data_IF_031946830929
#
_entry.id   IF_031946830929
#
_cell.length_a   1.000
_cell.length_b   1.000
_cell.length_c   1.000
_cell.angle_alpha   90.00
_cell.angle_beta   90.00
_cell.angle_gamma   90.00
#
_symmetry.space_group_name_H-M   'P 1'
#
loop_
_entity.id
_entity.type
_entity.pdbx_description
1 polymer ?
#
# COMPACT_ATOMS: atom_id res chain seq x y z
N UNK A 1 -12.34 -14.20 19.81
CA UNK A 1 -12.73 -13.00 19.20
C UNK A 1 -11.03 -13.30 19.19
N UNK A 2 -10.93 -13.10 17.59
CA UNK A 2 -8.95 -13.20 16.86
C UNK A 2 -8.57 -11.49 17.31
N UNK A 3 -8.00 -11.27 17.97
CA UNK A 3 -7.95 -9.75 17.61
C UNK A 3 -6.45 -10.56 15.81
N UNK A 4 -6.46 -9.09 15.14
CA UNK A 4 -5.63 -9.66 14.00
C UNK A 4 -4.57 -9.17 14.26
N UNK A 5 -3.35 -9.89 14.67
CA UNK A 5 -1.67 -9.50 14.71
C UNK A 5 -1.87 -8.78 13.49
N UNK A 6 -0.54 -7.56 14.23
CA UNK A 6 0.45 -6.98 13.40
C UNK A 6 1.45 -7.77 12.69
N UNK A 7 2.13 -7.03 11.54
CA UNK A 7 3.51 -7.86 11.13
C UNK A 7 4.85 -7.52 11.92
N UNK A 8 5.46 -8.24 11.80
CA UNK A 8 6.84 -8.34 12.86
C UNK A 8 8.07 -7.95 12.11
N UNK A 9 8.76 -7.03 11.67
CA UNK A 9 10.33 -7.03 11.52
C UNK A 9 11.27 -7.15 12.44
N UNK A 10 12.26 -8.06 13.08
CA UNK A 10 12.61 -7.95 14.39
C UNK A 10 11.91 -7.45 15.59
N UNK A 11 12.14 -6.11 16.20
CA UNK A 11 11.59 -5.79 17.42
C UNK A 11 10.55 -4.87 16.82
N UNK A 12 10.55 -4.59 15.88
CA UNK A 12 9.32 -3.59 14.71
C UNK A 12 8.28 -4.39 14.53
N UNK A 13 7.04 -3.85 15.50
CA UNK A 13 5.65 -4.26 15.52
C UNK A 13 5.34 -3.31 14.72
N UNK A 14 4.34 -3.58 13.76
CA UNK A 14 3.73 -2.64 12.67
C UNK A 14 2.25 -2.87 12.47
N UNK A 15 1.30 -2.01 12.38
CA UNK A 15 -0.13 -1.94 12.30
C UNK A 15 -0.89 -2.24 10.62
N UNK A 16 -0.08 -3.32 10.19
CA UNK A 16 -0.14 -4.66 8.99
C UNK A 16 -0.29 -5.37 9.48
N UNK A 17 -1.86 -5.91 8.98
CA UNK A 17 -2.11 -7.34 8.79
C UNK A 17 -2.35 -7.44 7.21
N UNK A 18 -0.86 -8.86 7.02
CA UNK A 18 -1.10 -9.87 5.91
C UNK A 18 -2.25 -10.41 5.41
N UNK A 19 -3.20 -10.47 4.91
CA UNK A 19 -4.54 -11.05 4.41
C UNK A 19 -4.24 -12.68 3.91
N UNK A 20 -3.31 -12.12 2.88
CA UNK A 20 -2.64 -13.38 2.03
C UNK A 20 -1.46 -12.92 1.32
N UNK A 21 -0.45 -14.09 1.33
CA UNK A 21 1.09 -13.70 0.57
C UNK A 21 1.65 -14.17 1.56
N UNK A 22 3.00 -14.61 1.42
CA UNK A 22 4.42 -14.69 2.46
C UNK A 22 6.08 -14.40 1.55
N UNK A 23 5.64 -13.87 0.21
CA UNK A 23 6.51 -13.59 -0.12
C UNK A 23 7.52 -14.86 -1.09
N UNK A 24 7.06 -15.95 -0.49
CA UNK A 24 8.14 -17.56 -1.19
C UNK A 24 7.25 -17.84 -2.80
N UNK A 25 5.84 -16.98 -2.97
CA UNK A 25 5.27 -17.20 -4.29
C UNK A 25 4.68 -15.92 -4.75
N UNK A 26 4.38 -15.49 -6.04
CA UNK A 26 3.70 -14.44 -6.25
C UNK A 26 2.58 -15.15 -6.56
N UNK A 27 0.89 -14.48 -6.54
CA UNK A 27 -0.12 -14.26 -6.37
C UNK A 27 0.05 -13.99 -7.79
N UNK A 28 -0.85 -15.10 -9.17
CA UNK A 28 -0.76 -15.09 -10.57
C UNK A 28 -1.96 -14.03 -10.59
N UNK A 29 -1.50 -13.21 -11.66
CA UNK A 29 -2.24 -11.86 -12.33
C UNK A 29 -3.80 -12.58 -12.72
N UNK A 30 -3.74 -13.51 -13.65
CA UNK A 30 -4.98 -14.58 -13.45
C UNK A 30 -5.78 -15.45 -12.69
N UNK A 31 -5.21 -15.10 -11.25
CA UNK A 31 -5.68 -15.61 -10.24
C UNK A 31 -6.45 -14.05 -9.09
N UNK A 32 -6.45 -13.32 -10.15
CA UNK A 32 -6.66 -12.41 -9.15
C UNK A 32 -8.39 -12.06 -10.14
N UNK A 33 -9.46 -11.54 -9.40
CA UNK A 33 -10.51 -11.46 -10.18
C UNK A 33 -11.36 -10.32 -9.21
N UNK A 34 -11.23 -8.95 -10.17
CA UNK A 34 -11.98 -7.92 -9.88
C UNK A 34 -13.63 -7.58 -10.36
N UNK A 35 -14.05 -7.60 -9.04
CA UNK A 35 -15.95 -7.82 -9.60
C UNK A 35 -16.28 -6.18 -9.52
N UNK A 36 -16.79 -5.59 -10.75
CA UNK A 36 -17.11 -4.29 -10.59
C UNK A 36 -17.74 -3.84 -11.53
N UNK A 37 -19.21 -3.19 -11.55
CA UNK A 37 -20.31 -2.92 -12.48
C UNK A 37 -20.27 -1.39 -11.89
N UNK A 38 -19.83 -0.40 -12.87
CA UNK A 38 -19.94 0.91 -12.71
C UNK A 38 -21.35 1.19 -12.82
N UNK A 39 -21.63 2.34 -12.01
CA UNK A 39 -22.78 3.46 -11.38
C UNK A 39 -24.05 1.84 -10.67
N UNK A 40 -23.60 0.48 -10.87
CA UNK A 40 -24.63 -0.05 -10.18
C UNK A 40 -24.81 -0.51 -9.20
N UNK A 41 -23.68 0.17 -7.74
CA UNK A 41 -23.52 0.04 -6.59
C UNK A 41 -22.84 1.14 -6.42
N UNK A 42 -23.43 1.83 -5.18
CA UNK A 42 -22.69 2.85 -4.35
C UNK A 42 -22.59 2.56 -2.69
N UNK A 43 -21.37 2.79 -2.15
CA UNK A 43 -21.24 2.67 -0.92
C UNK A 43 -22.12 3.97 -0.25
N UNK A 44 -22.68 2.72 1.11
CA UNK A 44 -23.89 3.77 1.64
C UNK A 44 -23.29 4.05 3.00
N UNK A 45 -23.04 5.04 3.09
CA UNK A 45 -22.65 6.14 4.62
C UNK A 45 -23.96 6.01 5.69
N UNK A 46 -22.99 6.10 7.02
CA UNK A 46 -23.79 6.22 7.97
C UNK A 46 -24.21 7.72 7.83
N UNK A 47 -25.77 8.24 8.51
CA UNK A 47 -25.58 9.60 8.88
C UNK A 47 -24.86 10.47 9.37
N UNK A 48 -24.23 10.06 10.44
CA UNK A 48 -23.12 11.21 10.58
C UNK A 48 -21.91 11.18 9.25
N UNK A 49 -22.04 9.96 9.18
CA UNK A 49 -20.48 10.37 7.86
C UNK A 49 -20.83 10.66 6.86
N UNK A 50 -22.30 11.07 6.39
CA UNK A 50 -22.83 11.70 5.53
C UNK A 50 -22.85 13.07 5.86
N UNK A 51 -23.25 13.40 7.09
CA UNK A 51 -23.03 14.71 7.45
C UNK A 51 -21.11 15.36 7.41
N UNK A 52 -20.20 14.62 7.62
CA UNK A 52 -19.11 14.84 7.59
C UNK A 52 -18.23 14.88 6.11
N UNK A 53 -19.00 14.03 5.31
CA UNK A 53 -18.92 14.63 3.60
C UNK A 53 -19.23 15.45 2.94
N UNK A 54 -20.41 15.94 3.65
CA UNK A 54 -21.27 16.96 3.01
C UNK A 54 -20.39 18.36 3.88
N UNK A 55 -19.73 18.07 4.76
CA UNK A 55 -18.93 19.23 5.39
C UNK A 55 -17.99 19.77 4.76
N UNK A 56 -17.25 18.53 4.47
CA UNK A 56 -15.55 18.23 3.40
C UNK A 56 -15.78 18.80 2.10
N UNK A 57 -16.85 18.37 1.68
CA UNK A 57 -17.37 18.89 -0.13
C UNK A 57 -17.85 20.37 -0.01
N UNK A 58 -18.32 20.91 1.18
CA UNK A 58 -18.63 22.56 1.45
C UNK A 58 -17.29 23.37 1.42
N UNK A 59 -16.42 22.74 2.38
CA UNK A 59 -15.29 23.27 2.86
C UNK A 59 -14.03 23.61 1.45
N UNK A 60 -13.88 21.98 0.75
CA UNK A 60 -13.68 22.11 -0.24
C UNK A 60 -13.72 23.04 -1.43
N UNK A 61 -15.00 23.34 -1.62
CA UNK A 61 -15.67 23.97 -2.54
C UNK A 61 -15.64 25.94 -2.43
N UNK A 62 -15.40 26.05 -0.84
CA UNK A 62 -15.00 27.15 -0.59
C UNK A 62 -13.84 27.48 -1.06
N UNK A 63 -12.70 26.60 -0.50
CA UNK A 63 -11.53 26.78 -0.77
C UNK A 63 -11.40 26.87 -2.19
N UNK A 64 -12.13 26.20 -3.16
CA UNK A 64 -12.19 26.76 -4.62
C UNK A 64 -12.27 27.91 -5.38
N UNK A 65 -13.65 28.60 -4.53
CA UNK A 65 -13.97 29.77 -4.54
C UNK A 65 -13.31 31.15 -3.79
N UNK A 66 -12.37 30.69 -2.78
CA UNK A 66 -11.30 31.47 -2.91
C UNK A 66 -10.18 31.88 -3.46
N UNK A 67 -9.88 30.92 -4.16
CA UNK A 67 -8.95 30.27 -5.18
C UNK A 67 -7.68 30.00 -3.96
N UNK A 68 -8.22 29.17 -3.17
CA UNK A 68 -7.11 28.45 -1.76
C UNK A 68 -6.73 26.96 -2.14
N UNK A 69 -5.85 26.62 -1.87
CA UNK A 69 -5.12 25.33 -2.03
C UNK A 69 -6.55 24.20 -1.29
N UNK A 70 -6.62 23.58 -2.50
CA UNK A 70 -8.06 22.40 -2.67
C UNK A 70 -8.19 21.44 -2.92
N UNK A 71 -9.06 20.03 -2.31
CA UNK A 71 -8.63 19.11 -2.95
C UNK A 71 -9.80 18.61 -3.90
N UNK A 72 -9.75 17.98 -5.17
CA UNK A 72 -10.73 17.38 -5.54
C UNK A 72 -11.29 16.03 -5.64
N UNK A 73 -12.61 15.96 -5.92
CA UNK A 73 -13.10 14.78 -5.82
C UNK A 73 -12.89 13.75 -6.49
N UNK A 74 -12.42 12.84 -6.49
CA UNK A 74 -12.09 12.14 -7.93
C UNK A 74 -12.66 10.67 -7.60
N UNK A 75 -13.26 10.00 -8.48
CA UNK A 75 -14.49 8.82 -8.68
C UNK A 75 -12.64 7.96 -8.02
N UNK A 76 -13.65 7.34 -6.84
CA UNK A 76 -12.82 5.67 -6.56
C UNK A 76 -13.69 4.95 -6.15
N UNK A 77 -13.05 3.55 -5.32
CA UNK A 77 -14.01 2.33 -4.66
C UNK A 77 -13.89 1.52 -3.22
N UNK A 78 -15.09 1.55 -3.07
CA UNK A 78 -15.06 1.09 -2.11
C UNK A 78 -14.53 -0.27 -1.82
N UNK A 79 -13.96 -1.11 -1.07
CA UNK A 79 -13.81 -2.71 -1.44
C UNK A 79 -15.57 -3.42 -0.46
N UNK A 80 -15.86 -3.77 -1.15
CA UNK A 80 -16.92 -4.66 -0.40
C UNK A 80 -16.84 -5.74 0.39
N UNK A 81 -15.88 -6.41 -0.30
CA UNK A 81 -15.47 -7.94 -0.13
C UNK A 81 -14.33 -8.23 -0.44
N UNK A 82 -13.44 -9.25 -0.03
CA UNK A 82 -12.42 -9.85 -0.47
C UNK A 82 -12.41 -11.06 0.33
N UNK A 83 -12.48 -11.96 -0.95
CA UNK A 83 -12.85 -13.50 -0.97
C UNK A 83 -11.31 -14.43 -1.19
N UNK A 84 -10.84 -15.27 -0.44
CA UNK A 84 -9.16 -16.01 -0.97
C UNK A 84 -10.14 -17.58 -1.26
N UNK A 85 -9.49 -17.66 -1.72
CA UNK A 85 -9.77 -19.60 -2.36
C UNK A 85 -8.51 -20.06 -2.75
N UNK A 86 -8.38 -21.85 -3.25
CA UNK A 86 -7.62 -21.99 -3.50
C UNK A 86 -8.02 -22.72 -4.60
N UNK A 87 -6.48 -23.18 -6.04
CA UNK A 87 -7.22 -24.06 -7.00
C UNK A 87 -7.12 -25.41 -6.90
N UNK A 88 -7.43 -26.61 -7.54
CA UNK A 88 -7.69 -27.83 -6.72
C UNK A 88 -6.25 -28.58 -7.02
N UNK A 89 -5.01 -27.86 -8.17
CA UNK A 89 -4.26 -28.93 -8.32
C UNK A 89 -3.34 -28.75 -7.44
N UNK A 90 -2.79 -26.99 -6.82
CA UNK A 90 -1.76 -26.69 -6.69
C UNK A 90 -1.69 -25.78 -5.57
N UNK A 91 -2.85 -25.78 -4.91
CA UNK A 91 -3.39 -24.63 -3.89
C UNK A 91 -2.65 -23.28 -3.72
N UNK A 92 -2.90 -22.69 -5.53
CA UNK A 92 -2.46 -21.33 -5.70
C UNK A 92 -3.63 -20.79 -4.89
N UNK A 93 -3.02 -19.52 -4.27
CA UNK A 93 -4.26 -18.45 -4.00
C UNK A 93 -5.25 -18.32 -5.59
N UNK A 94 -6.36 -18.29 -5.14
CA UNK A 94 -7.31 -17.35 -5.60
C UNK A 94 -8.19 -16.36 -5.23
N UNK A 95 -7.99 -14.80 -5.53
CA UNK A 95 -8.67 -13.57 -4.84
C UNK A 95 -9.54 -12.99 -5.57
N UNK A 96 -10.82 -13.08 -4.88
CA UNK A 96 -11.73 -12.04 -5.59
C UNK A 96 -11.87 -11.24 -4.62
N UNK A 97 -12.00 -9.77 -5.62
CA UNK A 97 -12.57 -8.45 -4.61
C UNK A 97 -13.61 -7.91 -5.84
N UNK A 98 -14.63 -7.72 -4.68
CA UNK A 98 -15.73 -6.81 -4.99
C UNK A 98 -15.83 -5.35 -4.79
N UNK A 99 -15.62 -4.71 -5.61
CA UNK A 99 -15.70 -3.30 -5.66
C UNK A 99 -17.29 -2.88 -5.65
N UNK A 100 -17.51 -1.70 -5.20
CA UNK A 100 -18.64 -0.67 -5.60
C UNK A 100 -18.21 0.69 -5.48
N UNK A 101 -18.80 2.06 -6.08
CA UNK A 101 -18.63 3.61 -6.02
C UNK A 101 -18.78 4.08 -4.94
N UNK A 102 -17.15 4.50 -4.84
CA UNK A 102 -17.24 5.79 -3.76
C UNK A 102 -16.10 7.14 -4.44
N UNK A 103 -15.70 7.71 -4.11
CA UNK A 103 -14.88 8.96 -3.99
C UNK A 103 -14.31 9.27 -2.95
N UNK A 104 -13.38 10.25 -3.30
CA UNK A 104 -12.41 10.65 -2.47
C UNK A 104 -12.62 11.32 -1.15
N UNK A 105 -13.67 12.21 -1.52
CA UNK A 105 -14.94 12.80 -0.02
C UNK A 105 -15.46 11.59 1.16
N UNK A 106 -15.86 10.39 -0.16
CA UNK A 106 -16.05 9.49 0.92
C UNK A 106 -14.84 8.55 1.87
N UNK A 107 -13.53 8.60 1.35
CA UNK A 107 -12.62 7.93 2.16
C UNK A 107 -11.96 9.52 2.92
N UNK A 108 -12.25 10.69 3.00
CA UNK A 108 -12.05 11.49 3.67
C UNK A 108 -12.89 11.71 5.23
N UNK A 109 -14.15 11.33 4.81
CA UNK A 109 -15.30 11.11 5.21
C UNK A 109 -14.85 10.25 6.70
N UNK A 110 -14.13 8.99 5.95
CA UNK A 110 -14.13 7.91 6.76
C UNK A 110 -12.51 7.50 7.10
N UNK A 111 -11.75 6.79 6.58
CA UNK A 111 -10.61 6.46 6.68
C UNK A 111 -10.07 7.51 7.64
N UNK A 112 -9.89 8.70 6.83
CA UNK A 112 -8.69 9.91 7.56
C UNK A 112 -9.76 10.05 8.84
N UNK A 113 -11.05 9.99 9.77
CA UNK A 113 -11.65 10.33 10.24
C UNK A 113 -11.94 9.59 11.46
N UNK A 114 -11.40 7.97 11.20
CA UNK A 114 -11.39 6.72 12.32
C UNK A 114 -11.89 6.98 13.82
N UNK A 115 -10.87 8.51 13.78
CA UNK A 115 -10.78 8.37 15.45
C UNK A 115 -11.38 9.78 15.71
N UNK A 116 -12.00 10.50 14.49
CA UNK A 116 -12.69 11.80 14.94
C UNK A 116 -14.26 11.12 15.71
N UNK A 117 -14.56 11.95 16.53
CA UNK A 117 -15.67 11.75 17.52
C UNK A 117 -16.95 11.98 16.82
N UNK A 118 -17.43 11.18 16.77
CA UNK A 118 -19.28 10.76 16.09
C UNK A 118 -19.91 12.17 16.53
N UNK A 119 -20.26 12.52 17.62
CA UNK A 119 -20.94 14.11 18.01
C UNK A 119 -19.61 14.57 18.97
N UNK A 120 -19.99 15.74 18.73
CA UNK A 120 -19.07 16.76 19.97
C UNK A 120 -19.35 16.03 21.59
N UNK A 121 -18.38 16.07 22.34
CA UNK A 121 -18.32 15.42 23.50
C UNK A 121 -18.70 13.92 23.92
N UNK A 122 -19.00 13.68 22.86
CA UNK A 122 -19.31 12.14 22.59
C UNK A 122 -17.88 11.43 22.48
N UNK A 123 -17.46 10.31 22.98
CA UNK A 123 -16.22 9.08 23.18
C UNK A 123 -16.15 8.10 21.94
N UNK A 124 -17.55 8.01 21.33
CA UNK A 124 -17.47 6.81 19.94
C UNK A 124 -17.10 7.63 18.74
N UNK A 125 -16.26 6.77 18.15
CA UNK A 125 -15.86 6.81 17.22
C UNK A 125 -16.04 5.59 16.26
N UNK A 126 -15.50 5.80 14.60
CA UNK A 126 -15.71 4.89 13.77
C UNK A 126 -15.35 4.05 14.37
N UNK A 127 -13.92 4.12 15.08
CA UNK A 127 -13.27 3.01 14.82
C UNK A 127 -13.39 1.55 16.04
N UNK A 128 -14.35 2.54 17.56
CA UNK A 128 -14.92 2.31 18.82
C UNK A 128 -16.08 1.20 18.34
N UNK A 129 -16.68 2.05 17.19
CA UNK A 129 -17.87 1.50 16.85
C UNK A 129 -18.05 0.05 15.98
N UNK A 130 -16.78 -0.05 14.86
CA UNK A 130 -16.78 -0.70 13.66
C UNK A 130 -15.43 -1.67 13.92
N UNK A 131 -14.88 -0.98 14.47
CA UNK A 131 -13.37 -2.12 14.38
C UNK A 131 -12.46 -2.59 15.44
N UNK A 132 -12.98 -1.80 16.85
CA UNK A 132 -12.54 -2.29 17.88
C UNK A 132 -13.16 -3.90 18.51
N UNK A 133 -13.87 -4.39 18.29
CA UNK A 133 -14.77 -5.36 18.58
C UNK A 133 -15.04 -6.43 17.38
N UNK A 134 -14.62 -6.56 16.30
CA UNK A 134 -15.15 -7.27 15.09
C UNK A 134 -13.96 -7.51 14.31
N UNK A 135 -14.21 -8.57 13.63
CA UNK A 135 -12.76 -8.94 12.77
C UNK A 135 -13.05 -7.75 11.67
N UNK A 136 -11.36 -6.88 11.48
CA UNK A 136 -11.01 -5.80 11.04
C UNK A 136 -11.77 -6.30 8.97
N UNK A 137 -11.67 -7.13 8.68
CA UNK A 137 -11.59 -7.85 7.19
C UNK A 137 -13.16 -7.96 7.04
N UNK A 138 -13.72 -8.02 8.21
CA UNK A 138 -15.58 -7.86 7.70
C UNK A 138 -15.78 -6.35 7.88
N UNK A 139 -15.28 -5.44 8.10
CA UNK A 139 -15.68 -4.12 8.06
C UNK A 139 -16.93 -3.97 6.90
N UNK A 140 -17.90 -3.20 7.81
CA UNK A 140 -18.80 -2.80 6.28
C UNK A 140 -17.96 -1.91 5.59
N UNK A 141 -18.43 -2.15 4.09
CA UNK A 141 -17.30 -1.21 3.08
C UNK A 141 -17.02 0.10 2.83
N UNK A 142 -18.07 1.32 3.38
CA UNK A 142 -18.09 2.32 3.92
C UNK A 142 -16.80 2.61 4.34
N UNK A 143 -15.67 1.73 5.19
CA UNK A 143 -14.67 2.02 6.32
C UNK A 143 -13.55 1.63 4.96
N UNK A 144 -13.65 1.24 3.82
CA UNK A 144 -12.58 0.75 3.26
C UNK A 144 -12.35 1.73 1.75
N UNK A 145 -13.36 2.48 1.48
CA UNK A 145 -13.40 3.63 0.80
C UNK A 145 -11.53 4.23 -0.15
N UNK A 146 -10.91 3.47 -0.34
CA UNK A 146 -9.51 3.19 -1.01
C UNK A 146 -8.79 1.87 -1.00
N UNK A 147 -8.25 2.00 -1.74
CA UNK A 147 -7.98 0.07 -2.36
C UNK A 147 -6.31 0.95 -2.35
N UNK A 148 -5.38 0.53 -2.34
CA UNK A 148 -3.81 1.13 -2.69
C UNK A 148 -3.28 -0.20 -2.89
N UNK A 149 -2.12 -0.22 -4.23
CA UNK A 149 -1.16 -0.68 -4.61
C UNK A 149 0.11 -0.17 -4.43
N UNK A 150 0.47 -0.92 -3.48
CA UNK A 150 2.14 -0.61 -3.11
C UNK A 150 2.94 -1.19 -3.87
N UNK A 151 4.41 -0.71 -4.10
CA UNK A 151 5.64 -1.38 -4.71
C UNK A 151 6.64 -1.47 -4.05
N UNK A 152 7.87 -2.26 -3.79
CA UNK A 152 8.30 -2.31 -3.82
C UNK A 152 9.68 -2.70 -4.86
N UNK A 153 10.57 -1.65 -4.91
CA UNK A 153 10.90 -1.29 -6.26
C UNK A 153 12.73 -1.99 -6.42
N UNK A 154 13.85 -2.63 -7.05
CA UNK A 154 15.00 -2.98 -7.10
C UNK A 154 15.44 -2.47 -8.48
N UNK A 155 16.42 -2.03 -8.79
CA UNK A 155 17.03 -1.44 -10.15
C UNK A 155 17.56 -2.60 -10.14
N UNK A 156 17.87 -3.28 -11.66
CA UNK A 156 18.69 -4.40 -11.32
C UNK A 156 20.34 -4.37 -11.88
N UNK A 157 21.00 -3.27 -12.64
CA UNK A 157 22.56 -3.14 -12.68
C UNK A 157 23.09 -2.99 -11.52
N UNK A 158 22.37 -2.63 -10.41
CA UNK A 158 23.72 -1.82 -9.18
C UNK A 158 22.73 -2.06 -7.96
N UNK A 159 21.93 -2.77 -8.33
CA UNK A 159 21.00 -3.55 -6.86
C UNK A 159 20.84 -3.01 -5.99
N UNK A 160 20.06 -1.50 -6.42
CA UNK A 160 19.75 -0.95 -5.30
C UNK A 160 17.88 -1.23 -4.68
N UNK A 161 17.57 -1.47 -3.60
CA UNK A 161 16.08 -1.02 -3.15
C UNK A 161 15.66 0.49 -3.16
N UNK A 162 14.67 0.52 -3.70
CA UNK A 162 14.33 1.96 -3.60
C UNK A 162 13.38 2.70 -2.48
N UNK A 163 13.45 3.40 -1.68
CA UNK A 163 13.12 3.70 -0.58
C UNK A 163 12.32 4.93 -0.62
N UNK A 164 10.63 5.72 -0.14
CA UNK A 164 10.15 7.30 -0.62
C UNK A 164 9.81 7.19 0.82
N UNK A 165 10.05 8.58 0.86
CA UNK A 165 9.65 9.18 1.96
C UNK A 165 8.85 10.33 1.54
N UNK A 166 7.74 10.02 2.08
CA UNK A 166 5.98 11.27 1.91
C UNK A 166 6.48 12.83 2.22
N UNK A 167 6.50 13.06 1.54
CA UNK A 167 6.29 14.85 1.73
C UNK A 167 5.61 14.93 3.13
N UNK A 168 6.02 16.35 3.38
CA UNK A 168 5.29 17.39 4.77
C UNK A 168 3.95 17.65 3.43
N UNK A 169 3.47 17.97 2.46
CA UNK A 169 2.80 18.12 1.64
C UNK A 169 2.11 17.49 1.43
N UNK A 170 1.57 16.50 1.84
CA UNK A 170 0.77 15.63 1.68
C UNK A 170 -0.26 15.10 2.74
N UNK A 171 -1.77 15.50 2.12
CA UNK A 171 -2.57 15.05 2.74
C UNK A 171 -2.41 13.81 3.37
N UNK A 172 -2.71 13.54 4.83
CA UNK A 172 -3.15 12.30 5.92
C UNK A 172 -2.25 12.14 6.92
N UNK A 173 -2.75 10.77 7.55
CA UNK A 173 -1.97 10.84 8.31
C UNK A 173 -0.29 9.89 8.28
N UNK A 174 -0.41 10.24 7.64
CA UNK A 174 0.88 9.19 6.67
C UNK A 174 2.27 10.52 6.39
N UNK A 175 2.03 11.57 6.49
CA UNK A 175 3.31 13.23 6.81
C UNK A 175 4.27 12.61 6.71
N UNK A 176 5.61 13.05 6.00
CA UNK A 176 6.93 12.62 6.68
C UNK A 176 7.26 11.40 7.23
N UNK A 177 6.29 10.17 6.61
CA UNK A 177 7.04 8.82 6.80
C UNK A 177 7.79 8.09 5.77
N UNK A 178 7.97 7.08 6.18
CA UNK A 178 8.80 6.15 5.01
C UNK A 178 7.34 5.27 4.94
N UNK A 179 7.66 4.98 3.24
CA UNK A 179 6.23 3.93 2.80
C UNK A 179 7.56 3.26 1.41
N UNK A 180 6.32 2.53 1.07
CA UNK A 180 7.14 1.78 -0.45
C UNK A 180 7.89 2.66 -1.22
N UNK A 181 8.26 1.91 -1.94
CA UNK A 181 9.35 2.75 -3.48
C UNK A 181 7.95 3.66 -4.11
N UNK A 182 6.76 3.15 -4.51
CA UNK A 182 5.70 3.82 -4.98
C UNK A 182 4.25 3.04 -4.32
N UNK A 183 3.32 4.17 -4.62
CA UNK A 183 1.88 3.83 -3.87
C UNK A 183 0.92 4.77 -4.87
N UNK A 184 0.12 3.62 -5.62
CA UNK A 184 -0.91 4.45 -5.80
C UNK A 184 -2.37 3.58 -5.33
N UNK A 185 -3.35 4.74 -5.64
CA UNK A 185 -4.68 4.19 -5.07
C UNK A 185 -5.45 4.38 -6.21
N UNK A 186 -6.02 2.68 -6.16
CA UNK A 186 -7.09 2.44 -7.44
C UNK A 186 -8.39 3.44 -7.59
N UNK A 187 -8.42 3.86 -8.69
CA UNK A 187 -9.24 4.95 -9.22
C UNK A 187 -9.70 5.17 -10.69
N UNK A 188 -11.27 5.15 -10.64
CA UNK A 188 -11.96 4.61 -11.85
C UNK A 188 -11.59 5.44 -12.65
N UNK A 189 -11.39 6.64 -13.05
CA UNK A 189 -10.60 7.82 -14.13
C UNK A 189 -9.90 6.94 -14.46
N UNK A 190 -9.32 6.27 -13.99
CA UNK A 190 -7.67 5.53 -14.69
C UNK A 190 -7.45 4.19 -15.07
N UNK A 191 -8.19 3.74 -14.19
CA UNK A 191 -8.46 2.10 -13.82
C UNK A 191 -9.36 1.00 -14.34
N UNK A 192 -10.43 1.97 -15.02
CA UNK A 192 -11.59 1.46 -15.79
C UNK A 192 -11.66 1.26 -17.15
N UNK A 193 -11.02 -0.16 -17.36
CA UNK A 193 -10.75 -0.01 -19.16
C UNK A 193 -12.08 0.97 -19.69
N UNK A 194 -11.76 1.11 -20.72
CA UNK A 194 -13.05 1.42 -21.81
C UNK A 194 -13.47 0.23 -22.78
N UNK A 195 -12.67 -0.83 -22.84
CA UNK A 195 -13.34 -2.00 -23.72
C UNK A 195 -13.84 -2.82 -22.87
N UNK A 196 -14.33 -2.50 -21.63
CA UNK A 196 -15.08 -3.42 -20.62
C UNK A 196 -14.32 -4.28 -20.08
N UNK A 197 -13.30 -4.79 -19.96
CA UNK A 197 -12.51 -5.76 -19.61
C UNK A 197 -12.40 -5.41 -17.96
N UNK A 198 -12.04 -6.05 -16.67
CA UNK A 198 -12.03 -6.05 -15.45
C UNK A 198 -10.49 -5.33 -15.49
N UNK A 199 -10.75 -4.55 -14.19
CA UNK A 199 -10.00 -3.65 -13.68
C UNK A 199 -8.56 -5.03 -13.48
N UNK A 200 -7.37 -4.25 -13.82
CA UNK A 200 -6.23 -5.05 -13.33
C UNK A 200 -5.24 -4.34 -12.37
N UNK A 201 -5.19 -4.56 -11.50
CA UNK A 201 -3.95 -4.43 -10.49
C UNK A 201 -2.54 -4.41 -10.70
N UNK A 202 -2.33 -5.35 -12.03
CA UNK A 202 -0.98 -4.55 -12.62
C UNK A 202 -0.92 -3.92 -13.14
N UNK A 203 -1.96 -3.19 -14.00
CA UNK A 203 -2.24 -1.69 -14.60
C UNK A 203 -2.33 -0.90 -13.82
N UNK A 204 -2.68 -1.09 -12.92
CA UNK A 204 -2.22 0.17 -11.47
C UNK A 204 -0.88 0.18 -10.60
N UNK A 205 -0.25 -0.75 -10.76
CA UNK A 205 1.48 -0.99 -10.42
C UNK A 205 2.11 -0.41 -11.26
N UNK A 206 1.76 -0.38 -12.74
CA UNK A 206 2.70 0.06 -13.80
C UNK A 206 2.47 1.54 -13.97
N UNK A 207 1.30 1.52 -13.66
CA UNK A 207 0.82 3.29 -13.47
C UNK A 207 1.86 4.38 -12.14
N UNK A 208 1.57 3.48 -11.28
CA UNK A 208 2.70 4.31 -10.03
C UNK A 208 3.72 4.09 -10.44
N UNK A 209 4.69 3.00 -11.14
CA UNK A 209 6.23 3.18 -11.35
C UNK A 209 6.12 4.29 -12.24
N UNK A 210 5.33 4.62 -13.70
CA UNK A 210 5.21 5.63 -14.47
C UNK A 210 5.32 6.88 -13.73
N UNK A 211 4.19 7.38 -12.48
CA UNK A 211 3.71 8.46 -12.66
C UNK A 211 4.80 9.18 -11.27
N UNK A 212 5.36 8.12 -10.29
CA UNK A 212 6.23 8.82 -9.79
C UNK A 212 7.86 8.28 -9.92
N UNK A 213 8.17 7.27 -10.94
CA UNK A 213 9.86 6.95 -10.90
C UNK A 213 9.85 7.31 -12.00
N UNK A 214 8.87 7.57 -13.36
CA UNK A 214 8.79 7.60 -14.68
C UNK A 214 9.65 6.31 -15.41
N UNK A 215 9.14 5.20 -15.12
CA UNK A 215 9.55 3.74 -15.77
C UNK A 215 8.45 3.85 -17.10
N UNK A 216 9.17 3.75 -17.90
CA UNK A 216 8.12 4.47 -19.20
C UNK A 216 7.63 2.86 -19.79
N UNK A 217 6.88 2.91 -20.69
CA UNK A 217 6.09 1.36 -21.24
C UNK A 217 7.25 0.85 -21.79
N UNK A 218 8.47 1.06 -22.60
CA UNK A 218 9.47 0.68 -23.36
C UNK A 218 10.57 0.09 -22.06
N UNK A 219 10.56 0.38 -21.03
CA UNK A 219 11.47 0.16 -19.98
C UNK A 219 11.25 -1.43 -19.76
N UNK A 220 11.44 -2.46 -19.59
CA UNK A 220 11.82 -3.32 -19.07
C UNK A 220 11.24 -3.60 -17.66
N UNK A 221 10.27 -4.27 -16.86
CA UNK A 221 9.92 -4.61 -15.92
C UNK A 221 9.44 -5.98 -15.52
N UNK A 222 10.02 -6.74 -14.34
CA UNK A 222 9.78 -7.54 -13.86
C UNK A 222 8.37 -7.10 -12.43
N UNK A 223 7.09 -7.05 -12.81
CA UNK A 223 6.39 -6.78 -11.84
C UNK A 223 5.67 -8.35 -11.18
N UNK A 224 5.72 -8.50 -9.85
CA UNK A 224 5.03 -10.08 -9.19
C UNK A 224 4.04 -9.28 -8.00
N UNK A 225 2.89 -9.29 -8.26
CA UNK A 225 1.76 -9.30 -7.11
C UNK A 225 2.55 -10.25 -5.85
N UNK A 226 2.72 -10.10 -4.44
CA UNK A 226 3.31 -10.74 -3.27
C UNK A 226 2.15 -11.14 -2.51
N UNK A 227 1.57 -9.96 -1.88
CA UNK A 227 0.51 -10.12 -0.86
C UNK A 227 -0.97 -8.96 -0.92
N UNK A 228 -1.62 -9.82 -0.15
CA UNK A 228 -2.90 -8.82 0.10
C UNK A 228 -2.77 -8.10 1.15
N UNK A 229 -2.54 -6.75 1.83
CA UNK A 229 -2.61 -6.84 3.50
C UNK A 229 -3.58 -5.55 3.66
N UNK A 230 -4.28 -5.83 5.40
CA UNK A 230 -4.79 -4.30 5.56
C UNK A 230 -4.16 -3.41 6.82
N UNK A 231 -3.64 -1.96 6.15
CA UNK A 231 -3.26 -1.44 7.28
C UNK A 231 -4.63 -1.17 8.35
N UNK A 232 -4.07 -1.89 9.66
CA UNK A 232 -5.30 -1.54 10.53
C UNK A 232 -5.15 -0.27 11.13
N UNK A 233 -4.41 0.58 11.36
CA UNK A 233 -4.73 2.21 11.75
C UNK A 233 -5.19 2.75 10.78
N UNK A 234 -5.29 2.65 10.01
CA UNK A 234 -6.03 3.32 9.16
C UNK A 234 -7.30 2.72 8.21
N UNK A 235 -7.50 1.00 8.59
CA UNK A 235 -8.30 0.67 7.60
C UNK A 235 -8.56 0.85 6.35
N UNK A 236 -7.14 0.63 5.61
CA UNK A 236 -6.94 0.91 4.07
C UNK A 236 -6.51 -0.51 3.46
N UNK A 237 -6.89 -1.35 2.93
CA UNK A 237 -6.69 -2.63 2.09
C UNK A 237 -6.15 -1.96 1.40
N UNK A 238 -4.59 -2.92 0.67
CA UNK A 238 -3.61 -3.08 -0.49
C UNK A 238 -2.73 -4.18 -0.93
N UNK A 239 -2.88 -4.01 -2.49
CA UNK A 239 -2.13 -5.06 -2.88
C UNK A 239 -0.47 -4.63 -2.70
N UNK A 240 0.50 -5.71 -2.58
CA UNK A 240 1.93 -5.05 -2.42
C UNK A 240 2.20 -6.33 -3.51
N UNK A 241 2.95 -5.30 -4.22
CA UNK A 241 4.21 -5.87 -5.74
C UNK A 241 5.49 -5.38 -5.54
N UNK A 242 6.37 -6.69 -5.71
CA UNK A 242 7.59 -6.62 -6.26
C UNK A 242 7.91 -5.94 -7.68
N UNK A 243 8.37 -5.01 -7.98
CA UNK A 243 8.90 -4.82 -9.51
C UNK A 243 10.66 -4.67 -9.60
N UNK A 244 11.25 -5.08 -9.90
CA UNK A 244 12.44 -5.36 -10.44
C UNK A 244 12.44 -4.20 -11.99
N UNK A 245 13.52 -3.22 -12.37
CA UNK A 245 13.81 -2.75 -13.59
C UNK A 245 15.32 -3.34 -13.70
N UNK A 246 15.76 -4.43 -14.54
CA UNK A 246 16.72 -5.12 -14.94
C UNK A 246 17.47 -3.81 -15.89
N UNK A 247 17.08 -3.06 -16.43
CA UNK A 247 17.77 -2.27 -17.25
C UNK A 247 18.23 -1.08 -16.58
N UNK A 248 17.40 -0.09 -15.48
CA UNK A 248 17.17 0.68 -15.21
C UNK A 248 18.75 0.53 -13.81
N UNK A 249 19.61 1.85 -13.32
CA UNK A 249 19.93 1.58 -12.43
C UNK A 249 19.07 3.11 -11.50
N UNK A 250 19.83 2.97 -10.06
CA UNK A 250 19.49 4.11 -9.29
C UNK A 250 20.00 5.21 -9.71
N UNK A 251 20.94 5.76 -10.44
CA UNK A 251 21.43 7.04 -10.53
C UNK A 251 20.47 7.31 -12.07
N UNK A 252 19.73 6.56 -12.98
CA UNK A 252 19.04 6.08 -13.99
C UNK A 252 17.45 7.50 -13.27
N UNK A 253 16.99 6.28 -12.32
CA UNK A 253 16.03 6.69 -12.13
C UNK A 253 16.13 8.21 -10.67
N UNK A 254 17.41 8.44 -10.24
CA UNK A 254 17.21 9.49 -10.12
C UNK A 254 17.33 10.87 -11.07
N UNK A 255 17.88 10.57 -12.10
CA UNK A 255 18.47 11.60 -13.39
C UNK A 255 17.02 11.91 -13.80
N UNK A 256 16.07 10.85 -13.82
CA UNK A 256 14.46 10.77 -14.51
C UNK A 256 13.92 11.70 -13.47
N UNK A 257 13.65 11.38 -11.93
CA UNK A 257 13.41 12.28 -11.15
C UNK A 257 13.74 14.05 -11.07
N UNK A 258 15.05 13.88 -11.28
CA UNK A 258 15.35 15.54 -11.64
C UNK A 258 14.65 16.61 -12.60
N UNK A 259 14.72 15.25 -13.83
CA UNK A 259 13.87 16.00 -15.05
C UNK A 259 12.48 16.50 -14.98
N UNK A 260 11.64 15.89 -13.66
CA UNK A 260 10.33 15.95 -13.62
C UNK A 260 9.86 14.37 -13.75
N UNK A 261 8.97 14.29 -12.79
CA UNK A 261 7.90 13.00 -12.55
C UNK A 261 6.56 13.72 -12.24
N UNK A 262 5.43 13.01 -12.71
CA UNK A 262 4.35 13.56 -12.77
C UNK A 262 3.75 14.02 -11.05
N UNK A 263 3.99 12.95 -10.17
CA UNK A 263 3.68 13.28 -8.99
C UNK A 263 4.92 13.22 -8.01
N UNK A 264 5.35 14.27 -8.20
CA UNK A 264 7.16 14.33 -7.53
C UNK A 264 7.17 15.50 -6.03
N UNK A 265 6.24 15.80 -6.30
CA UNK A 265 5.75 16.65 -5.18
C UNK A 265 4.96 15.36 -3.73
N UNK A 266 5.23 14.25 -4.10
CA UNK A 266 4.17 13.36 -3.15
C UNK A 266 5.55 12.73 -2.45
N UNK A 267 6.75 12.40 -2.97
CA UNK A 267 8.05 12.20 -1.94
C UNK A 267 9.11 13.31 -2.19
N UNK A 268 9.33 13.45 -1.00
CA UNK A 268 10.73 14.23 -0.82
C UNK A 268 11.39 13.88 -0.91
N UNK A 269 11.84 12.39 -0.67
CA UNK A 269 12.78 11.83 -0.25
C UNK A 269 12.94 10.72 -1.18
N UNK A 270 14.18 10.09 -2.40
CA UNK A 270 14.10 8.40 -2.18
C UNK A 270 15.54 8.23 -1.40
N UNK A 271 15.74 7.05 -1.07
CA UNK A 271 16.85 6.23 -0.34
C UNK A 271 17.17 5.46 -1.74
N UNK A 272 18.03 4.76 -2.06
CA UNK A 272 18.67 3.78 -2.77
C UNK A 272 19.49 2.98 -1.74
N UNK A 273 19.10 1.86 -1.38
CA UNK A 273 20.22 0.94 -0.43
C UNK A 273 20.14 -0.27 -0.90
N UNK A 274 21.55 -0.74 -1.12
CA UNK A 274 21.98 -2.41 -1.36
C UNK A 274 20.81 -3.25 -1.36
N UNK A 275 19.78 -4.08 -2.09
CA UNK A 275 18.62 -4.52 -2.38
C UNK A 275 19.08 -6.58 -1.71
N UNK A 276 20.09 -6.15 -0.85
CA UNK A 276 20.87 -7.61 -0.16
C UNK A 276 19.75 -7.46 1.49
N UNK A 277 19.74 -8.41 1.46
CA UNK A 277 18.67 -8.69 3.09
C UNK A 277 19.32 -8.00 4.10
N UNK A 278 20.66 -8.02 4.51
CA UNK A 278 21.44 -6.85 5.48
C UNK A 278 21.20 -5.29 5.86
N UNK A 279 21.53 -5.11 4.57
CA UNK A 279 21.67 -3.74 4.72
C UNK A 279 20.19 -3.22 4.41
N UNK A 280 19.44 -4.08 3.54
CA UNK A 280 17.76 -3.16 3.75
C UNK A 280 17.43 -3.82 5.22
N UNK A 281 17.45 -4.45 5.82
CA UNK A 281 16.67 -4.82 7.26
C UNK A 281 17.70 -3.85 8.65
N UNK A 282 18.84 -3.32 8.26
CA UNK A 282 19.50 -2.51 9.08
C UNK A 282 18.85 -1.14 8.38
N UNK A 283 18.07 -0.90 7.11
CA UNK A 283 17.47 0.09 7.08
C UNK A 283 15.89 0.44 7.86
N UNK A 284 15.67 -0.70 7.58
CA UNK A 284 13.82 -1.05 8.00
C UNK A 284 13.97 -0.39 9.41
N UNK A 285 15.20 -1.48 10.65
CA UNK A 285 14.82 -1.65 12.04
C UNK A 285 15.96 0.04 12.21
N UNK A 286 16.09 0.72 11.62
CA UNK A 286 16.85 2.43 12.03
C UNK A 286 16.12 3.10 12.94
N UNK A 287 16.56 3.31 14.07
CA UNK A 287 15.83 3.90 15.50
C UNK A 287 15.29 5.39 14.63
N UNK A 288 14.16 5.57 15.70
CA UNK A 288 14.09 7.02 15.01
C UNK A 288 12.90 7.14 13.84
N UNK A 289 13.28 6.53 13.26
CA UNK A 289 12.74 5.80 11.85
C UNK A 289 10.79 5.75 11.90
N UNK A 290 9.82 6.37 11.01
CA UNK A 290 8.77 6.33 11.10
C UNK A 290 7.88 5.88 9.87
N UNK A 291 7.53 4.64 10.37
CA UNK A 291 6.93 3.91 8.74
C UNK A 291 5.52 4.19 8.48
N UNK A 292 5.14 3.75 7.31
CA UNK A 292 3.28 4.05 7.41
C UNK A 292 3.38 2.24 7.69
N UNK A 293 2.14 2.03 7.90
CA UNK A 293 1.65 0.96 8.75
C UNK A 293 2.15 -0.67 7.81
N UNK A 294 2.10 -0.36 6.87
CA UNK A 294 1.90 -1.64 5.48
C UNK A 294 3.68 -1.32 5.00
N UNK A 295 4.51 -0.34 5.13
CA UNK A 295 5.98 -0.49 4.35
C UNK A 295 7.09 -1.28 5.11
N UNK A 296 7.19 -1.54 6.42
CA UNK A 296 7.91 -2.56 6.80
C UNK A 296 7.61 -4.15 6.02
N UNK A 297 6.28 -4.46 6.37
CA UNK A 297 5.80 -5.79 5.53
C UNK A 297 6.32 -5.96 4.41
N UNK A 298 5.99 -5.16 3.29
CA UNK A 298 6.24 -4.67 2.01
C UNK A 298 7.57 -5.49 1.51
N UNK A 299 8.74 -4.35 2.28
CA UNK A 299 9.71 -4.56 2.10
C UNK A 299 10.33 -5.73 2.77
N UNK A 300 9.72 -6.63 3.52
CA UNK A 300 10.43 -7.72 3.85
C UNK A 300 9.79 -9.01 2.95
N UNK A 301 8.57 -8.71 2.66
CA UNK A 301 8.32 -9.56 1.63
C UNK A 301 8.54 -9.65 0.19
N UNK A 302 8.90 -8.32 -0.22
CA UNK A 302 10.21 -8.42 -1.58
C UNK A 302 11.25 -9.04 -1.10
N UNK A 303 12.69 -8.73 -0.15
CA UNK A 303 13.27 -9.44 0.14
C UNK A 303 13.28 -11.07 0.61
N UNK A 304 12.37 -11.76 0.63
CA UNK A 304 11.89 -13.26 0.83
C UNK A 304 11.70 -13.64 -0.60
N UNK A 305 11.14 -13.14 -1.39
CA UNK A 305 10.54 -13.44 -2.20
C UNK A 305 11.86 -13.07 -3.26
N UNK A 306 13.06 -12.42 -3.10
CA UNK A 306 14.31 -12.34 -3.96
C UNK A 306 15.36 -13.20 -3.24
N UNK A 307 15.61 -13.79 -2.01
CA UNK A 307 16.02 -14.79 -1.41
C UNK A 307 15.43 -16.54 -2.78
N UNK A 308 14.13 -16.43 -2.49
CA UNK A 308 13.92 -17.63 -3.26
C UNK A 308 14.37 -17.73 -4.26
N UNK A 309 14.50 -16.44 -5.21
CA UNK A 309 14.64 -16.67 -6.88
C UNK A 309 16.07 -16.99 -6.76
N UNK A 310 17.05 -16.55 -5.47
CA UNK A 310 18.30 -16.62 -5.56
C UNK A 310 18.83 -18.21 -5.41
N UNK A 311 18.06 -18.44 -4.51
CA UNK A 311 17.46 -20.20 -4.29
C UNK A 311 17.17 -21.02 -5.72
N UNK A 312 16.40 -20.61 -6.84
CA UNK A 312 16.34 -21.04 -7.93
C UNK A 312 15.00 -21.49 -7.83
N UNK A 313 14.07 -20.66 -7.10
CA UNK A 313 12.79 -21.33 -6.43
C UNK A 313 12.21 -21.88 -5.26
N UNK A 314 13.27 -21.90 -4.74
CA UNK A 314 13.13 -23.37 -3.24
C UNK A 314 12.90 -22.01 -2.37
N UNK A 315 11.48 -22.26 -1.74
CA UNK A 315 10.68 -21.51 -0.75
C UNK A 315 11.35 -21.38 0.41
N UNK A 316 12.68 -22.38 0.57
CA UNK A 316 13.30 -22.17 1.93
C UNK A 316 14.42 -20.85 2.06
N UNK A 317 14.34 -20.27 1.04
CA UNK A 317 15.01 -18.77 0.69
C UNK A 317 14.10 -17.74 1.75
N UNK A 318 12.94 -18.10 2.22
CA UNK A 318 13.15 -17.05 3.70
C UNK A 318 13.57 -17.56 5.01
N UNK A 319 14.54 -18.76 4.93
CA UNK A 319 15.32 -18.79 5.99
C UNK A 319 16.49 -18.22 5.99
N UNK A 320 16.91 -17.25 4.69
CA UNK A 320 17.87 -16.36 4.63
C UNK A 320 17.64 -15.11 4.89
N UNK A 321 16.87 -14.47 4.83
CA UNK A 321 16.13 -13.60 5.32
C UNK A 321 15.55 -13.52 7.04
N UNK A 322 15.04 -14.38 7.37
CA UNK A 322 15.20 -14.57 9.23
C UNK A 322 16.32 -14.37 9.37
N UNK A 323 16.99 -15.74 9.05
CA UNK A 323 18.95 -15.43 9.41
C UNK A 323 19.44 -13.90 9.31
N UNK A 324 19.35 -13.09 8.56
CA UNK A 324 19.85 -11.58 8.25
C UNK A 324 18.78 -10.77 8.89
N UNK A 325 17.73 -11.05 9.64
CA UNK A 325 16.80 -10.02 10.48
C UNK A 325 17.47 -10.62 12.05
N UNK A 326 17.88 -11.79 12.39
CA UNK A 326 18.57 -12.47 13.96
C UNK A 326 20.02 -11.12 13.63
N UNK A 327 20.74 -11.32 12.50
CA UNK A 327 22.08 -10.56 12.74
C UNK A 327 21.74 -8.99 12.39
N UNK A 328 20.65 -8.72 12.12
CA UNK A 328 19.98 -6.86 12.26
C UNK A 328 20.16 -6.74 13.55
N UNK A 329 19.03 -7.62 14.29
CA UNK A 329 19.39 -7.49 16.00
C UNK A 329 20.30 -7.23 16.75
N UNK A 330 20.89 -8.75 16.28
CA UNK A 330 22.42 -8.65 17.17
C UNK A 330 23.29 -7.18 16.78
N UNK A 331 23.68 -6.58 15.66
CA UNK A 331 24.13 -5.32 15.11
C UNK A 331 23.31 -4.34 15.94
N UNK A 332 22.13 -4.02 16.42
CA UNK A 332 21.68 -2.76 16.55
C UNK A 332 21.79 -2.93 18.45
N UNK A 333 21.53 -3.99 18.83
CA UNK A 333 21.66 -4.63 20.19
C UNK A 333 23.43 -4.23 20.90
N UNK A 334 24.61 -4.10 19.75
CA UNK A 334 25.72 -3.77 19.90
C UNK A 334 25.48 -2.77 19.92
N UNK A 335 25.29 -1.75 19.36
CA UNK A 335 25.24 -0.01 18.82
C UNK A 335 24.31 0.31 20.01
N UNK A 336 23.32 0.06 20.88
CA UNK A 336 22.57 0.31 21.53
C UNK A 336 23.65 0.35 23.38
N UNK A 337 24.49 -0.58 23.26
CA UNK A 337 25.62 -0.92 24.65
C UNK A 337 27.26 -0.07 24.30
N UNK A 338 27.19 0.43 22.99
CA UNK A 338 28.65 1.12 23.15
C UNK A 338 28.01 2.27 22.80
#
# INVERSE_FOLDING_TARGET
MSEREGFFVGDLLTDCYVFEGDGTRPILEENVKVLYEPGLRRVSLPLEVQRWRQAIQAEEERRQAAGEPYRWNNPRFALENIVLSRTDEDEAPVVQLSLCDADYFDFLATSVNLDTPLREGEPATLRTQYLENTDPVTAPAFLSCSFGVNVAVTTGPDRQMVFARRSATVAGHNTERWNSSVNEGLAAIHDVPEDGSPISLHAVARRALREELSVQDEDAVELELLAFALDLRNHQWAAFYRAVLPELTADDLARRRSRGVEDKWEHDQFRFVPADPDSVLDFLLEEGRVWTPCGPALFYLALVREAVLARGGNRSGLLDVEAAERRAMARRASRQTA
#
